data_IF_666546245191
#
_entry.id   IF_666546245191
#
_cell.length_a   1.000
_cell.length_b   1.000
_cell.length_c   1.000
_cell.angle_alpha   90.00
_cell.angle_beta   90.00
_cell.angle_gamma   90.00
#
_symmetry.space_group_name_H-M   'P 1'
#
loop_
_entity.id
_entity.type
_entity.pdbx_description
1 polymer ?
#
# COMPACT_ATOMS: atom_id res chain seq x y z
N UNK A 1 -9.59 -14.05 8.81
CA UNK A 1 -10.33 -12.42 8.06
C UNK A 1 -9.33 -11.91 7.47
N UNK A 2 -10.07 -11.29 6.52
CA UNK A 2 -9.02 -10.64 5.73
C UNK A 2 -9.81 -8.91 5.43
N UNK A 3 -9.34 -8.23 6.08
CA UNK A 3 -10.27 -7.31 6.55
C UNK A 3 -9.54 -5.83 5.06
N UNK A 4 -9.84 -4.61 4.60
CA UNK A 4 -9.56 -4.03 3.43
C UNK A 4 -9.94 -2.63 4.14
N UNK A 5 -8.90 -2.03 4.49
CA UNK A 5 -9.51 -0.84 4.88
C UNK A 5 -8.89 0.93 3.84
N UNK A 6 -9.62 1.30 3.47
CA UNK A 6 -9.58 2.70 2.15
C UNK A 6 -9.07 3.41 4.07
N UNK A 7 -8.10 4.62 3.79
CA UNK A 7 -7.65 5.78 4.05
C UNK A 7 -8.56 6.83 2.93
N UNK A 8 -9.32 7.84 3.66
CA UNK A 8 -9.68 8.86 2.32
C UNK A 8 -9.57 9.91 3.29
N UNK A 9 -9.63 10.88 2.23
CA UNK A 9 -8.94 12.74 2.55
C UNK A 9 -10.07 13.77 2.71
N UNK A 10 -9.95 14.39 1.66
CA UNK A 10 -11.00 15.87 1.26
C UNK A 10 -11.44 15.42 1.14
N UNK A 11 -12.08 14.17 0.05
CA UNK A 11 -12.93 13.64 -0.72
C UNK A 11 -13.62 12.58 -0.29
N UNK A 12 -13.13 12.25 0.82
CA UNK A 12 -13.92 11.20 1.66
C UNK A 12 -15.38 10.52 1.47
N UNK A 13 -16.65 11.49 1.09
CA UNK A 13 -17.61 11.43 0.87
C UNK A 13 -17.96 10.65 -0.71
N UNK A 14 -17.20 11.44 -1.50
CA UNK A 14 -17.27 11.14 -2.83
C UNK A 14 -16.60 9.43 -3.16
N UNK A 15 -15.58 9.10 -2.47
CA UNK A 15 -15.14 7.90 -2.47
C UNK A 15 -15.83 7.08 -1.65
N UNK A 16 -16.68 7.06 -0.68
CA UNK A 16 -17.11 6.52 0.28
C UNK A 16 -19.04 5.85 -0.79
N UNK A 17 -19.33 6.62 -1.86
CA UNK A 17 -20.27 6.72 -2.42
C UNK A 17 -19.78 6.16 -3.76
N UNK A 18 -19.05 5.84 -3.97
CA UNK A 18 -18.64 4.96 -5.15
C UNK A 18 -17.70 3.63 -5.06
N UNK A 19 -17.47 2.97 -3.33
CA UNK A 19 -16.91 1.71 -3.07
C UNK A 19 -18.14 1.07 -1.78
N UNK A 20 -19.50 1.97 -2.23
CA UNK A 20 -20.31 1.83 -1.23
C UNK A 20 -21.05 0.39 -1.03
N UNK A 21 -20.94 -0.84 -2.48
CA UNK A 21 -21.50 -1.69 -2.62
C UNK A 21 -19.76 -3.21 -2.43
N UNK A 22 -18.55 -2.48 -2.03
CA UNK A 22 -17.32 -2.77 -1.52
C UNK A 22 -17.62 -3.77 0.02
N UNK A 23 -17.41 -4.48 0.40
CA UNK A 23 -17.04 -5.34 1.70
C UNK A 23 -15.60 -4.82 1.87
N UNK A 24 -15.65 -3.00 2.29
CA UNK A 24 -14.53 -2.36 2.86
C UNK A 24 -14.83 -1.41 4.05
N UNK A 25 -13.36 -1.31 4.55
CA UNK A 25 -13.63 -0.24 5.92
C UNK A 25 -13.16 0.79 5.38
N UNK A 26 -12.89 2.49 6.48
CA UNK A 26 -12.80 3.45 6.17
C UNK A 26 -12.00 3.75 7.31
N UNK A 27 -10.91 4.36 7.37
CA UNK A 27 -10.11 5.44 7.85
C UNK A 27 -10.08 6.74 7.49
N UNK A 28 -10.31 7.97 8.53
CA UNK A 28 -10.16 8.96 7.88
C UNK A 28 -8.90 10.07 8.26
N UNK A 29 -8.57 11.00 7.09
CA UNK A 29 -7.53 11.43 7.69
C UNK A 29 -7.64 13.36 7.22
N UNK A 30 -8.33 13.95 7.93
CA UNK A 30 -9.04 14.92 7.54
C UNK A 30 -7.83 16.09 7.11
N UNK A 31 -6.78 16.11 7.46
CA UNK A 31 -5.51 16.96 7.34
C UNK A 31 -5.10 16.56 5.70
N UNK A 32 -5.46 17.28 4.96
CA UNK A 32 -4.73 17.29 3.76
C UNK A 32 -3.44 17.98 3.64
N UNK A 33 -2.90 18.77 4.60
CA UNK A 33 -1.52 18.90 4.80
C UNK A 33 -0.64 18.38 5.41
N UNK A 34 -1.58 17.17 5.90
CA UNK A 34 -0.49 15.76 6.74
C UNK A 34 0.24 15.06 5.95
N UNK A 35 1.71 14.68 6.59
CA UNK A 35 2.21 13.33 5.78
C UNK A 35 1.47 11.98 6.04
N UNK A 36 2.01 11.22 4.41
CA UNK A 36 1.57 9.88 4.25
C UNK A 36 1.52 9.30 5.93
N UNK A 37 2.60 9.34 6.23
CA UNK A 37 2.81 8.52 7.97
C UNK A 37 1.36 8.61 8.07
N UNK A 38 0.87 9.82 8.35
CA UNK A 38 -0.40 10.10 9.32
C UNK A 38 -1.68 9.06 8.56
N UNK A 39 -1.56 9.15 7.41
CA UNK A 39 -2.86 8.02 6.75
C UNK A 39 -2.17 6.68 7.40
N UNK A 40 -0.96 6.16 7.33
CA UNK A 40 -0.59 5.12 7.53
C UNK A 40 -1.15 4.66 9.13
N UNK A 41 -0.93 5.40 10.02
CA UNK A 41 -1.33 5.24 11.35
C UNK A 41 -2.92 5.19 11.37
N UNK A 42 -4.02 6.58 10.69
CA UNK A 42 -5.46 5.99 10.74
C UNK A 42 -5.37 4.78 10.17
N UNK A 43 -5.34 3.57 9.24
CA UNK A 43 -5.35 2.89 8.57
C UNK A 43 -4.86 1.55 9.67
N UNK A 44 -3.65 1.62 10.04
CA UNK A 44 -2.80 0.83 11.63
C UNK A 44 -3.94 0.29 12.48
N UNK A 45 -5.02 2.15 13.23
CA UNK A 45 -5.95 2.09 14.10
C UNK A 45 -6.89 0.97 13.53
N UNK A 46 -7.54 1.09 12.15
CA UNK A 46 -7.98 0.45 11.75
C UNK A 46 -8.23 -1.37 11.83
N UNK A 47 -7.10 -2.02 12.14
CA UNK A 47 -6.90 -2.92 11.89
C UNK A 47 -7.21 -3.93 13.09
N UNK A 48 -7.74 -4.93 13.20
CA UNK A 48 -8.23 -5.80 14.37
C UNK A 48 -6.97 -6.08 15.09
N UNK A 49 -7.18 -5.93 15.99
CA UNK A 49 -5.76 -6.83 17.14
C UNK A 49 -5.80 -8.19 16.84
N UNK A 50 -6.50 -9.12 16.67
CA UNK A 50 -6.19 -10.18 16.53
C UNK A 50 -5.56 -10.64 14.86
N UNK A 51 -4.80 -9.76 13.93
CA UNK A 51 -4.48 -9.35 12.82
C UNK A 51 -3.14 -9.61 13.23
N UNK A 52 -2.41 -10.64 12.70
CA UNK A 52 -0.81 -10.93 12.36
C UNK A 52 0.07 -10.31 11.55
N UNK A 53 -0.07 -9.70 10.42
CA UNK A 53 0.28 -9.13 9.32
C UNK A 53 -0.56 -8.15 8.71
N UNK A 54 -0.28 -6.66 7.94
CA UNK A 54 -0.60 -5.83 7.20
C UNK A 54 0.00 -6.01 5.90
N UNK A 55 -0.92 -5.82 5.21
CA UNK A 55 -0.06 -5.32 3.59
C UNK A 55 -0.81 -3.78 3.71
N UNK A 56 0.12 -3.02 3.21
CA UNK A 56 0.32 -1.76 2.60
C UNK A 56 0.13 -1.17 1.35
N UNK A 57 -0.63 -1.04 0.53
CA UNK A 57 -0.94 -0.42 -0.69
C UNK A 57 -1.13 0.72 -1.00
N UNK A 58 -0.93 1.32 -2.05
CA UNK A 58 -0.77 3.02 -2.44
C UNK A 58 -1.98 2.77 -3.89
N UNK A 59 -2.94 3.44 -3.65
CA UNK A 59 -3.75 3.63 -4.09
C UNK A 59 -3.39 4.13 -5.74
N UNK A 60 -2.69 4.40 -5.65
CA UNK A 60 -1.94 5.01 -7.41
C UNK A 60 -1.10 4.25 -8.04
N UNK A 61 -0.77 2.91 -7.58
CA UNK A 61 -0.50 1.74 -7.83
C UNK A 61 -1.70 0.69 -8.29
N UNK A 62 -2.30 0.97 -9.60
CA UNK A 62 -3.61 0.24 -9.25
C UNK A 62 -3.72 -1.03 -10.42
N UNK A 63 -1.98 -1.33 -11.38
CA UNK A 63 -1.93 -1.87 -11.65
C UNK A 63 -1.13 -3.31 -11.34
N UNK A 64 -0.61 -3.37 -10.01
CA UNK A 64 -0.27 -3.93 -9.15
C UNK A 64 -1.23 -5.41 -9.62
N UNK A 65 -0.13 -6.77 -10.22
CA UNK A 65 -1.08 -8.08 -10.01
C UNK A 65 -1.06 -8.63 -8.82
N UNK A 66 -2.44 -9.16 -8.78
CA UNK A 66 -2.70 -9.70 -7.56
C UNK A 66 -1.51 -11.15 -6.83
N UNK A 67 -0.48 -11.45 -8.31
CA UNK A 67 0.18 -12.31 -7.53
C UNK A 67 1.55 -12.04 -6.88
N UNK A 68 1.47 -10.23 -6.92
CA UNK A 68 2.29 -9.94 -6.17
C UNK A 68 1.84 -10.19 -4.46
N UNK A 69 0.48 -9.71 -4.21
CA UNK A 69 0.17 -9.45 -2.94
C UNK A 69 0.15 -11.43 -2.11
N UNK A 70 -0.23 -11.68 -3.10
CA UNK A 70 -0.44 -13.07 -2.66
C UNK A 70 1.52 -14.14 -2.10
N UNK A 71 2.30 -13.68 -3.15
CA UNK A 71 3.77 -13.79 -2.74
C UNK A 71 4.36 -13.41 -1.61
N UNK A 72 4.00 -12.33 -1.15
CA UNK A 72 4.50 -11.62 0.06
C UNK A 72 3.58 -12.31 1.45
N UNK A 73 2.21 -12.88 1.36
CA UNK A 73 1.52 -13.44 2.09
C UNK A 73 1.69 -14.76 2.42
N UNK A 74 2.27 -15.59 1.08
CA UNK A 74 2.47 -16.60 1.66
C UNK A 74 4.38 -16.53 2.03
N UNK A 75 5.00 -16.19 1.63
CA UNK A 75 6.69 -15.74 1.99
C UNK A 75 6.30 -15.76 3.91
N UNK A 76 5.59 -14.64 4.25
CA UNK A 76 5.14 -14.48 5.73
C UNK A 76 4.72 -15.79 6.07
N UNK A 77 3.50 -15.93 5.69
CA UNK A 77 2.96 -17.62 5.84
C UNK A 77 3.65 -18.61 6.47
N UNK A 78 5.43 -18.79 5.84
CA UNK A 78 6.05 -19.91 5.74
C UNK A 78 6.99 -19.31 6.80
N UNK A 79 7.13 -18.54 7.70
CA UNK A 79 7.51 -18.31 8.92
C UNK A 79 9.12 -17.51 7.43
N UNK A 80 9.46 -17.47 6.27
CA UNK A 80 10.41 -16.44 6.28
C UNK A 80 10.71 -15.29 6.88
N UNK A 81 10.71 -14.56 7.50
CA UNK A 81 10.27 -12.85 7.74
C UNK A 81 9.43 -12.16 8.49
N UNK A 82 9.46 -10.82 8.87
CA UNK A 82 8.50 -9.90 9.17
C UNK A 82 7.95 -8.48 8.33
N UNK A 83 8.79 -8.80 7.53
CA UNK A 83 9.06 -7.40 6.79
C UNK A 83 9.27 -7.83 5.05
N UNK A 84 8.46 -7.37 3.79
CA UNK A 84 8.58 -7.96 2.76
C UNK A 84 8.30 -6.94 1.97
N UNK A 85 8.99 -6.90 1.03
CA UNK A 85 8.40 -5.72 0.14
C UNK A 85 9.03 -6.49 -1.59
N UNK A 86 8.23 -6.25 -2.37
CA UNK A 86 8.48 -6.60 -3.71
C UNK A 86 9.81 -5.55 -4.64
N UNK A 87 10.58 -6.10 -5.26
CA UNK A 87 11.52 -5.12 -6.03
C UNK A 87 11.31 -5.73 -7.83
N UNK A 88 11.63 -4.62 -8.52
CA UNK A 88 11.77 -4.77 -9.96
C UNK A 88 13.23 -4.41 -10.14
N UNK A 89 14.09 -4.92 -10.59
CA UNK A 89 15.10 -4.88 -11.19
C UNK A 89 16.06 -3.75 -10.20
N UNK A 90 15.92 -4.36 -8.86
CA UNK A 90 16.52 -3.64 -7.76
C UNK A 90 15.96 -2.35 -7.30
N UNK A 91 14.85 -1.80 -7.74
CA UNK A 91 13.98 -0.97 -6.92
C UNK A 91 12.82 -1.32 -6.37
N UNK A 92 12.95 -1.36 -4.79
CA UNK A 92 11.73 -1.31 -4.06
C UNK A 92 10.48 -0.65 -4.29
N UNK A 93 9.22 -1.18 -4.25
CA UNK A 93 8.31 -1.14 -4.20
C UNK A 93 7.16 -1.46 -3.68
N UNK A 94 5.75 -1.36 -3.78
CA UNK A 94 4.70 -1.81 -3.25
C UNK A 94 4.00 -2.80 -3.95
N UNK A 95 2.73 -3.53 -2.79
CA UNK A 95 2.66 -3.39 -1.45
C UNK A 95 3.59 -3.82 -1.16
N UNK A 96 3.77 -3.22 0.87
CA UNK A 96 4.82 -4.47 1.16
C UNK A 96 3.66 -4.92 2.39
N UNK A 97 4.21 -5.74 2.72
CA UNK A 97 3.89 -6.43 4.14
C UNK A 97 4.36 -6.80 5.02
N UNK A 98 4.20 -6.27 6.30
CA UNK A 98 4.85 -5.43 7.77
C UNK A 98 3.79 -7.04 8.83
N UNK A 99 4.97 -7.67 9.55
CA UNK A 99 4.27 -8.48 10.81
C UNK A 99 3.55 -7.14 11.81
N UNK A 100 2.36 -7.11 12.36
CA UNK A 100 1.76 -6.53 12.89
C UNK A 100 2.42 -6.44 14.81
N UNK A 101 3.95 -7.88 15.04
CA UNK A 101 4.69 -7.31 15.90
C UNK A 101 5.35 -6.11 15.84
N UNK A 102 5.41 -4.81 15.17
CA UNK A 102 5.64 -3.47 14.71
C UNK A 102 4.83 -2.76 14.45
N UNK A 103 3.06 -3.08 15.21
CA UNK A 103 2.26 -2.41 14.92
C UNK A 103 2.64 -0.81 15.89
N UNK A 104 3.15 -1.11 16.68
CA UNK A 104 3.23 0.02 17.56
C UNK A 104 4.64 1.17 17.10
N UNK A 105 5.63 0.80 16.18
CA UNK A 105 6.22 1.34 15.07
C UNK A 105 6.00 2.08 14.39
N UNK A 106 4.25 1.35 13.51
CA UNK A 106 3.80 1.87 12.90
C UNK A 106 2.53 3.24 13.22
N UNK A 107 2.43 2.62 14.37
CA UNK A 107 1.51 4.31 15.04
C UNK A 107 2.18 5.12 14.97
N UNK A 108 3.69 4.77 15.33
CA UNK A 108 4.80 6.20 15.98
C UNK A 108 5.36 6.10 14.75
N UNK A 109 5.40 6.26 13.41
CA UNK A 109 5.73 6.82 12.66
C UNK A 109 6.55 8.41 12.59
N UNK A 110 7.85 8.73 12.28
CA UNK A 110 7.94 9.83 12.17
C UNK A 110 7.42 10.67 11.25
N UNK A 111 6.37 11.58 11.41
CA UNK A 111 5.79 12.31 10.31
C UNK A 111 6.52 12.37 9.19
N UNK A 112 7.57 13.23 9.42
CA UNK A 112 8.68 13.75 7.88
C UNK A 112 9.34 12.17 6.82
N UNK A 113 9.16 11.47 8.10
CA UNK A 113 10.03 10.29 7.20
C UNK A 113 9.35 8.93 6.88
N UNK A 114 7.85 9.45 7.95
CA UNK A 114 7.47 7.95 7.56
C UNK A 114 7.94 6.83 7.56
N UNK A 115 7.77 5.92 6.35
CA UNK A 115 7.50 4.11 6.18
C UNK A 115 8.81 4.31 5.77
N UNK A 116 9.46 4.84 5.33
CA UNK A 116 10.93 4.81 4.64
C UNK A 116 12.08 4.78 5.41
N UNK A 117 11.94 5.52 6.97
CA UNK A 117 13.01 5.22 7.87
C UNK A 117 12.10 4.53 9.00
N UNK A 118 11.17 3.35 8.55
CA UNK A 118 10.80 2.20 8.88
C UNK A 118 11.63 1.13 8.55
N UNK A 119 11.78 1.41 7.05
CA UNK A 119 12.18 0.40 6.79
C UNK A 119 13.96 0.39 6.19
N UNK A 120 14.45 1.32 6.68
CA UNK A 120 15.93 1.91 6.93
C UNK A 120 16.20 1.47 7.95
N UNK A 121 15.56 1.96 9.08
CA UNK A 121 16.06 0.89 10.50
C UNK A 121 16.13 -0.40 10.79
N UNK A 122 15.11 -1.55 9.79
CA UNK A 122 15.00 -2.68 10.04
C UNK A 122 15.27 -3.29 8.36
N UNK A 123 16.27 -2.68 8.37
CA UNK A 123 17.17 -3.07 6.84
C UNK A 123 17.31 -4.29 6.39
N UNK A 124 18.01 -5.15 8.16
CA UNK A 124 18.81 -6.21 8.05
C UNK A 124 17.47 -7.16 8.44
N UNK A 125 16.17 -6.99 8.65
CA UNK A 125 14.83 -7.99 8.83
C UNK A 125 14.24 -7.52 7.32
N UNK A 126 14.16 -6.52 6.34
CA UNK A 126 13.86 -6.34 5.46
C UNK A 126 14.60 -7.44 4.48
N UNK A 127 12.75 -8.57 3.68
CA UNK A 127 13.27 -9.52 2.80
C UNK A 127 12.53 -8.54 1.59
N UNK A 128 13.33 -8.29 0.37
CA UNK A 128 13.16 -7.78 -0.87
C UNK A 128 12.84 -8.65 -2.01
N UNK A 129 11.81 -8.74 -2.26
CA UNK A 129 11.57 -10.08 -3.39
C UNK A 129 11.15 -9.47 -4.70
N UNK A 130 12.33 -10.19 -5.52
CA UNK A 130 12.19 -9.85 -7.10
C UNK A 130 11.19 -10.23 -7.64
N UNK A 131 10.53 -9.54 -8.34
CA UNK A 131 9.14 -9.88 -9.49
C UNK A 131 8.97 -9.35 -10.71
N UNK A 132 8.87 -10.27 -11.16
CA UNK A 132 8.73 -9.36 -13.01
C UNK A 132 7.72 -8.64 -13.37
N UNK A 133 7.38 -7.61 -12.77
CA UNK A 133 6.62 -6.63 -12.89
C UNK A 133 6.60 -5.13 -12.39
N UNK A 134 6.97 -3.87 -13.16
CA UNK A 134 7.57 -2.81 -13.28
C UNK A 134 6.41 -1.94 -12.28
N UNK A 135 5.26 -2.57 -12.34
CA UNK A 135 3.70 -1.06 -11.36
C UNK A 135 4.42 -1.82 -9.61
N UNK A 136 5.31 -2.37 -9.14
CA UNK A 136 5.32 -2.07 -8.13
C UNK A 136 5.63 -1.12 -7.79
N UNK A 137 6.66 -0.53 -8.51
CA UNK A 137 7.63 0.70 -8.32
C UNK A 137 7.14 1.97 -9.08
N UNK A 138 6.06 1.66 -9.81
CA UNK A 138 5.13 3.16 -10.71
C UNK A 138 4.73 3.83 -10.28
N UNK A 139 4.42 5.18 -9.36
CA UNK A 139 3.39 6.12 -9.17
C UNK A 139 2.33 6.32 -10.60
N UNK A 140 1.54 6.97 -10.32
CA UNK A 140 0.25 7.18 -11.32
C UNK A 140 -0.21 8.96 -10.47
N UNK A 141 1.22 9.54 -10.93
CA UNK A 141 0.56 11.53 -10.64
C UNK A 141 0.04 11.94 -11.38
N UNK A 142 0.26 12.03 -12.95
CA UNK A 142 0.10 12.56 -13.58
C UNK A 142 -0.88 12.51 -14.88
N UNK A 143 -1.74 12.82 -15.57
CA UNK A 143 -2.41 12.57 -16.55
C UNK A 143 -1.71 11.92 -17.48
N UNK A 144 -0.20 12.00 -17.36
CA UNK A 144 0.27 11.13 -18.66
C UNK A 144 0.38 9.91 -18.10
N UNK A 145 1.04 9.64 -16.97
CA UNK A 145 1.24 8.87 -15.81
C UNK A 145 -0.19 8.05 -16.12
N UNK A 146 -1.41 8.29 -15.90
CA UNK A 146 -2.67 7.91 -16.11
C UNK A 146 -2.92 7.11 -17.08
N UNK A 147 -2.86 8.07 -18.61
CA UNK A 147 -2.67 7.57 -19.92
C UNK A 147 -2.15 6.39 -20.64
N UNK A 148 -0.63 6.54 -20.08
CA UNK A 148 0.41 5.38 -20.34
C UNK A 148 0.13 4.43 -19.60
N UNK A 149 -0.72 4.08 -18.23
CA UNK A 149 -0.89 2.78 -17.38
C UNK A 149 -1.86 2.39 -17.98
N UNK A 150 -2.97 2.98 -18.46
CA UNK A 150 -4.30 2.89 -18.78
C UNK A 150 -4.41 2.40 -20.16
N UNK A 151 -3.41 2.62 -21.08
CA UNK A 151 -3.15 2.30 -22.71
C UNK A 151 -2.12 0.56 -22.51
N UNK A 152 -0.97 1.00 -21.67
CA UNK A 152 -0.64 -0.18 -21.35
C UNK A 152 -1.51 -1.62 -20.40
N UNK A 153 -2.11 -1.30 -19.41
CA UNK A 153 -3.41 -2.32 -18.91
C UNK A 153 -4.52 -2.73 -19.41
N UNK A 154 -5.18 -2.09 -20.45
CA UNK A 154 -6.34 -1.68 -21.12
C UNK A 154 -6.36 -1.78 -22.87
N UNK A 155 -4.72 -1.86 -23.18
CA UNK A 155 -4.95 -1.74 -24.81
C UNK A 155 -5.62 -0.31 -25.59
N UNK A 156 -5.57 0.67 -25.01
CA UNK A 156 -6.30 1.77 -25.83
C UNK A 156 -6.11 2.72 -24.28
N UNK A 157 -6.41 4.31 -25.13
CA UNK A 157 -5.88 5.71 -24.53
C UNK A 157 -7.58 5.47 -23.80
N UNK A 158 -7.55 6.06 -22.52
CA UNK A 158 -8.56 6.21 -21.54
C UNK A 158 -10.02 7.41 -22.31
N UNK A 159 -10.85 7.09 -22.47
CA UNK A 159 -11.53 8.06 -22.99
C UNK A 159 -10.91 9.87 -22.61
N UNK A 160 -11.67 11.03 -23.10
CA UNK A 160 -11.43 12.35 -22.27
C UNK A 160 -12.67 12.65 -22.00
N UNK A 161 -12.55 12.49 -20.47
CA UNK A 161 -13.90 13.13 -19.66
C UNK A 161 -13.58 14.48 -19.41
#
# INVERSE_FOLDING_TARGET
MQNITVVVGHRADEIRKQLKDCEISFALNADPDSEMSVSIARGVEQVDEQAKAIVIALVDHPAIAPAVIRLLIDEWRNGHGKLFQPEYEGRGGHPVLIDLAYRDELLSLDPQLGLRAFFDRHRAERRRLPVNSPYVARDMDTWEDYRQLHEQVFGALPECV
#
